data_IF_193018584747
#
_entry.id   IF_193018584747
#
_cell.length_a   1.000
_cell.length_b   1.000
_cell.length_c   1.000
_cell.angle_alpha   90.00
_cell.angle_beta   90.00
_cell.angle_gamma   90.00
#
_symmetry.space_group_name_H-M   'P 1'
#
loop_
_entity.id
_entity.type
_entity.pdbx_description
1 polymer ?
#
# COMPACT_ATOMS: atom_id res chain seq x y z
N UNK A 1 14.33 -12.80 14.85
CA UNK A 1 14.55 -11.94 13.93
C UNK A 1 13.90 -12.43 12.67
N UNK A 2 13.73 -13.90 12.49
CA UNK A 2 12.87 -13.89 11.27
C UNK A 2 11.08 -14.03 10.95
N UNK A 3 10.41 -13.87 12.22
CA UNK A 3 8.99 -13.84 11.98
C UNK A 3 8.40 -12.50 11.63
N UNK A 4 8.71 -11.50 12.11
CA UNK A 4 8.04 -10.36 11.61
C UNK A 4 7.98 -9.53 9.75
N UNK A 5 9.21 -10.45 9.15
CA UNK A 5 9.72 -10.43 7.37
C UNK A 5 8.21 -11.39 7.03
N UNK A 6 8.36 -12.46 7.49
CA UNK A 6 7.20 -13.73 7.24
C UNK A 6 5.53 -12.51 7.52
N UNK A 7 5.68 -11.83 8.53
CA UNK A 7 4.13 -11.35 8.71
C UNK A 7 4.31 -10.34 7.61
N UNK A 8 5.26 -9.53 7.26
CA UNK A 8 5.07 -8.46 6.46
C UNK A 8 4.68 -9.33 4.94
N UNK A 9 5.33 -9.79 4.39
CA UNK A 9 5.18 -10.38 3.04
C UNK A 9 3.51 -10.68 3.30
N UNK A 10 3.04 -11.70 4.21
CA UNK A 10 1.96 -12.63 4.22
C UNK A 10 0.78 -11.30 4.12
N UNK A 11 0.61 -10.37 5.06
CA UNK A 11 0.13 -9.12 5.02
C UNK A 11 0.11 -7.90 3.71
N UNK A 12 1.35 -8.09 3.20
CA UNK A 12 1.17 -6.89 1.72
C UNK A 12 0.86 -8.73 0.82
N UNK A 13 1.11 -10.19 0.45
CA UNK A 13 0.33 -10.75 -0.44
C UNK A 13 -1.23 -10.61 -0.10
N UNK A 14 -1.97 -10.40 1.41
CA UNK A 14 -3.45 -10.30 1.67
C UNK A 14 -3.60 -8.91 1.32
N UNK A 15 -3.52 -7.85 1.03
CA UNK A 15 -3.82 -6.73 0.79
C UNK A 15 -3.64 -7.00 -0.75
N UNK A 16 -3.10 -7.46 -1.85
CA UNK A 16 -2.73 -8.15 -2.72
C UNK A 16 -4.05 -8.99 -3.05
N UNK A 17 -4.53 -9.83 -2.76
CA UNK A 17 -5.59 -11.05 -3.08
C UNK A 17 -6.83 -10.21 -2.73
N UNK A 18 -7.33 -9.32 -2.06
CA UNK A 18 -8.24 -8.49 -1.66
C UNK A 18 -8.49 -7.12 -2.59
N UNK A 19 -6.94 -6.70 -2.75
CA UNK A 19 -8.05 -5.56 -4.48
C UNK A 19 -7.99 -6.71 -5.59
N UNK A 20 -7.17 -7.83 -5.83
CA UNK A 20 -7.84 -7.96 -6.69
C UNK A 20 -9.45 -8.71 -6.56
N UNK A 21 -9.91 -8.77 -5.64
CA UNK A 21 -11.54 -9.16 -5.25
C UNK A 21 -12.01 -7.91 -5.41
N UNK A 22 -11.38 -6.69 -5.01
CA UNK A 22 -12.09 -5.65 -4.97
C UNK A 22 -13.11 -4.80 -3.65
N UNK A 23 -12.12 -5.74 -3.07
CA UNK A 23 -12.61 -6.14 -1.53
C UNK A 23 -11.60 -4.53 -0.77
N UNK A 24 -12.01 -3.45 -1.42
CA UNK A 24 -11.63 -2.64 -1.13
C UNK A 24 -10.92 -1.88 0.14
N UNK A 25 -12.21 -2.12 1.23
CA UNK A 25 -12.15 -2.00 2.48
C UNK A 25 -10.93 -2.87 3.82
N UNK A 26 -11.42 -3.87 2.89
CA UNK A 26 -10.24 -5.18 3.51
C UNK A 26 -8.35 -4.86 3.16
N UNK A 27 -8.72 -4.88 1.91
CA UNK A 27 -7.43 -4.50 1.56
C UNK A 27 -6.61 -3.24 2.34
N UNK A 28 -7.19 -2.09 2.81
CA UNK A 28 -6.95 -1.06 3.09
C UNK A 28 -6.52 -1.85 4.84
N UNK A 29 -7.21 -2.06 5.42
CA UNK A 29 -7.19 -3.06 7.08
C UNK A 29 -5.59 -3.88 6.81
N UNK A 30 -5.33 -4.14 5.49
CA UNK A 30 -4.11 -5.08 5.16
C UNK A 30 -2.92 -4.10 5.14
N UNK A 31 -3.40 -3.05 4.36
CA UNK A 31 -1.70 -2.51 3.81
C UNK A 31 -1.73 -1.60 5.09
N UNK A 32 -2.67 -0.90 5.72
CA UNK A 32 -2.15 -0.23 7.68
C UNK A 32 -1.37 -1.07 8.25
N UNK A 33 -1.59 -2.26 8.97
CA UNK A 33 -1.05 -2.81 9.31
C UNK A 33 0.44 -3.50 8.65
N UNK A 34 0.40 -3.76 7.28
CA UNK A 34 1.91 -3.72 6.42
C UNK A 34 2.62 -2.15 7.00
N UNK A 35 1.98 -1.26 6.69
CA UNK A 35 2.72 0.61 6.96
C UNK A 35 3.45 0.18 8.39
N UNK A 36 2.46 -0.08 9.70
CA UNK A 36 2.60 0.10 10.68
C UNK A 36 3.90 -1.05 11.17
N UNK A 37 4.07 -2.38 10.90
CA UNK A 37 4.97 -2.99 10.66
C UNK A 37 6.24 -2.82 10.18
N UNK A 38 5.82 -2.20 8.75
CA UNK A 38 7.20 -1.40 8.33
C UNK A 38 7.94 -0.67 8.51
N UNK A 39 7.00 0.74 9.11
CA UNK A 39 7.73 1.68 10.21
C UNK A 39 8.31 0.75 11.40
N UNK A 40 7.73 0.02 12.30
CA UNK A 40 8.71 -0.75 12.81
C UNK A 40 9.91 -1.18 12.89
N UNK A 41 9.89 -2.06 11.75
CA UNK A 41 10.94 -2.30 11.28
C UNK A 41 11.81 -1.60 10.22
N UNK A 42 11.61 -0.14 9.73
CA UNK A 42 12.24 0.61 9.26
C UNK A 42 12.35 0.20 7.69
N UNK A 43 11.64 -0.75 7.00
CA UNK A 43 11.63 -1.77 6.13
C UNK A 43 10.74 -0.66 4.93
N UNK A 44 12.10 0.06 4.21
CA UNK A 44 11.18 1.08 2.69
C UNK A 44 10.95 0.11 2.09
N UNK A 45 11.04 -0.94 1.78
CA UNK A 45 10.35 -1.66 0.54
C UNK A 45 9.05 -1.55 0.56
N UNK A 46 8.31 -2.38 1.66
CA UNK A 46 7.01 -2.76 1.96
C UNK A 46 6.28 -0.86 2.09
N UNK A 47 7.21 -0.40 3.07
CA UNK A 47 6.21 0.78 3.19
C UNK A 47 6.21 1.67 2.26
N UNK A 48 6.63 2.15 1.26
CA UNK A 48 6.43 2.91 0.17
C UNK A 48 5.27 2.57 -0.83
N UNK A 49 5.85 1.10 -0.97
CA UNK A 49 4.16 0.05 -2.05
C UNK A 49 3.39 0.23 -1.25
N UNK A 50 3.01 -0.38 0.27
CA UNK A 50 2.13 -0.06 0.77
C UNK A 50 0.69 0.85 0.70
N UNK A 51 1.58 2.53 1.30
CA UNK A 51 1.14 3.64 1.27
C UNK A 51 0.87 3.86 -0.11
N UNK A 52 1.25 3.51 -1.13
CA UNK A 52 0.62 4.30 -2.80
C UNK A 52 -0.68 2.88 -3.35
N UNK A 53 -0.61 1.38 -2.33
CA UNK A 53 -2.19 0.86 -3.10
C UNK A 53 -2.80 1.37 -1.79
N UNK A 54 -2.47 2.22 -0.78
CA UNK A 54 -3.44 2.32 -0.02
C UNK A 54 -4.14 3.76 -0.21
N UNK A 55 -3.28 4.29 -1.26
CA UNK A 55 -4.38 5.66 -1.75
C UNK A 55 -4.46 5.36 -3.51
N UNK A 56 -4.36 4.30 -3.54
CA UNK A 56 -4.86 3.75 -5.05
C UNK A 56 -6.63 3.26 -4.13
N UNK A 57 -6.81 2.57 -2.91
CA UNK A 57 -7.73 2.05 -2.56
C UNK A 57 -8.53 3.15 -2.32
N UNK A 58 -8.31 3.96 -1.45
CA UNK A 58 -8.42 5.07 -0.70
C UNK A 58 -9.63 6.29 -2.05
N UNK A 59 -8.69 6.18 -2.88
CA UNK A 59 -9.02 6.99 -3.97
C UNK A 59 -10.29 6.39 -4.58
N UNK A 60 -10.32 5.08 -4.67
CA UNK A 60 -11.42 3.96 -5.14
C UNK A 60 -12.89 4.20 -4.58
N UNK A 61 -12.74 4.25 -3.39
CA UNK A 61 -13.40 4.23 -2.22
C UNK A 61 -14.09 5.43 -1.35
N UNK A 62 -13.46 7.26 -2.74
CA UNK A 62 -14.01 8.36 -2.25
C UNK A 62 -13.38 8.86 -0.95
N UNK A 63 -12.38 8.04 0.01
CA UNK A 63 -12.31 8.44 0.93
C UNK A 63 -10.98 9.62 0.78
N UNK A 64 -11.00 10.98 0.49
CA UNK A 64 -10.70 11.93 -0.21
C UNK A 64 -9.36 12.52 0.84
N UNK A 65 -9.50 12.27 2.67
CA UNK A 65 -8.63 12.63 3.57
C UNK A 65 -7.39 11.40 3.71
N UNK A 66 -7.36 10.52 3.47
CA UNK A 66 -6.66 9.35 3.30
C UNK A 66 -5.99 9.03 2.28
N UNK A 67 -6.98 9.44 1.18
CA UNK A 67 -5.98 9.63 -0.14
C UNK A 67 -4.86 10.37 -0.48
N UNK A 68 -5.00 11.68 0.23
CA UNK A 68 -3.85 12.92 0.41
C UNK A 68 -3.03 12.71 1.56
N UNK A 69 -3.47 12.29 2.51
CA UNK A 69 -2.64 11.86 3.37
C UNK A 69 -1.36 10.75 3.04
N UNK A 70 -2.26 9.49 2.60
CA UNK A 70 -1.08 8.35 1.89
C UNK A 70 -0.06 9.41 1.06
N UNK A 71 -0.99 10.10 -0.49
CA UNK A 71 -0.41 10.71 -1.26
C UNK A 71 0.71 11.12 -1.12
N UNK A 72 1.36 12.32 0.01
CA UNK A 72 2.38 12.88 0.72
C UNK A 72 3.42 12.35 1.33
N UNK A 73 3.21 11.22 1.10
CA UNK A 73 4.01 10.02 2.55
C UNK A 73 5.21 9.39 0.84
N UNK A 74 4.28 9.47 -0.23
CA UNK A 74 5.05 9.00 -1.35
C UNK A 74 6.17 9.49 -1.92
N UNK A 75 7.15 8.91 -2.19
CA UNK A 75 8.42 9.75 -3.01
C UNK A 75 8.19 9.87 -4.67
N UNK A 76 7.98 10.76 -5.00
CA UNK A 76 7.66 11.11 -6.07
C UNK A 76 7.66 10.76 -7.44
N UNK A 77 9.47 10.70 -7.39
CA UNK A 77 9.98 9.68 -8.40
C UNK A 77 10.08 8.26 -8.28
N UNK A 78 9.31 7.61 -7.40
CA UNK A 78 8.98 6.19 -7.31
C UNK A 78 7.87 5.67 -8.40
N UNK A 79 8.15 4.49 -8.83
CA UNK A 79 7.76 3.66 -9.75
C UNK A 79 7.06 2.58 -9.27
N UNK A 80 5.76 2.35 -8.98
CA UNK A 80 5.14 1.05 -8.58
C UNK A 80 4.59 0.38 -8.92
N UNK A 81 4.48 -1.24 -9.81
CA UNK A 81 4.31 -2.38 -10.14
C UNK A 81 3.23 -2.77 -9.43
N UNK A 82 1.71 -2.58 -9.89
CA UNK A 82 0.22 -2.82 -9.85
C UNK A 82 0.10 -3.74 -10.98
N UNK A 83 -0.39 -5.09 -10.99
CA UNK A 83 -0.32 -6.02 -11.94
C UNK A 83 1.44 -6.12 -13.51
N UNK A 84 0.31 -5.77 -15.10
CA UNK A 84 1.12 -6.05 -15.40
C UNK A 84 1.99 -4.30 -15.59
N UNK A 85 1.51 -3.13 -15.16
CA UNK A 85 1.57 -1.76 -15.25
C UNK A 85 2.34 -1.26 -14.29
N UNK A 86 3.39 -0.42 -14.65
CA UNK A 86 4.29 0.80 -14.28
C UNK A 86 3.53 2.03 -13.79
N UNK A 87 3.10 2.39 -12.48
CA UNK A 87 2.22 3.44 -12.32
C UNK A 87 3.53 4.14 -11.15
N UNK A 88 2.98 5.60 -10.82
CA UNK A 88 3.84 6.56 -10.51
C UNK A 88 2.84 7.59 -9.72
N UNK A 89 3.29 8.49 -8.60
CA UNK A 89 2.07 9.41 -8.10
C UNK A 89 0.93 10.13 -9.05
N UNK A 90 2.08 10.21 -10.17
CA UNK A 90 1.03 10.88 -11.14
C UNK A 90 0.07 10.55 -11.88
N UNK A 91 0.05 9.29 -11.45
CA UNK A 91 -1.09 7.92 -12.10
C UNK A 91 -1.98 7.81 -10.81
N UNK A 92 -1.71 8.77 -10.12
CA UNK A 92 -3.09 8.75 -9.10
C UNK A 92 -3.98 9.78 -9.20
N UNK A 93 -4.31 10.70 -9.97
CA UNK A 93 -5.34 12.10 -9.97
C UNK A 93 -3.93 13.20 -9.17
#
# INVERSE_FOLDING_TARGET
MSGYKDRLVKLYRLSTDLMDKKLWDEAVEALDQTIELSEEMQDPFFLEESRFRTALCCKILGRQAEFLKQKQMISPDKTFFIEDRALGLKDLG
#
